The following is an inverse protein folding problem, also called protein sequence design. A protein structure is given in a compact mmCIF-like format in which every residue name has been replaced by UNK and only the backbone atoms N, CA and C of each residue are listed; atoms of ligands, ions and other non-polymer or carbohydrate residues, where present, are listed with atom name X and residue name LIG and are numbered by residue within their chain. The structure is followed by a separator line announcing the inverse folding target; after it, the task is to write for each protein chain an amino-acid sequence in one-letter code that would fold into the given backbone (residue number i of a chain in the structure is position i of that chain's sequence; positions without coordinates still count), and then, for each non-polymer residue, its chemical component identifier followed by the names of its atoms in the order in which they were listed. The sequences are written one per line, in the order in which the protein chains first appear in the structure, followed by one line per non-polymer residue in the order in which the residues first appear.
data_IF_560269032860
#
_entry.id   IF_560269032860
#
_cell.length_a   1.000
_cell.length_b   1.000
_cell.length_c   1.000
_cell.angle_alpha   90.00
_cell.angle_beta   90.00
_cell.angle_gamma   90.00
#
_symmetry.space_group_name_H-M   'P 1'
#
loop_
_entity.id
_entity.type
_entity.pdbx_description
1 polymer ?
#
# COMPACT_ATOMS: atom_id res chain seq x y z
N UNK A 1 -5.47 -22.60 -9.64
CA UNK A 1 -5.67 -22.47 -8.11
C UNK A 1 -6.03 -20.94 -7.78
N UNK A 2 -6.78 -20.61 -6.50
CA UNK A 2 -7.38 -19.35 -7.06
C UNK A 2 -6.35 -18.51 -6.24
N UNK A 3 -5.63 -17.70 -6.90
CA UNK A 3 -4.62 -16.70 -6.11
C UNK A 3 -5.51 -15.80 -5.25
N UNK A 4 -5.34 -15.98 -3.98
CA UNK A 4 -5.90 -15.36 -2.94
C UNK A 4 -5.44 -13.93 -2.61
N UNK A 5 -6.05 -12.78 -2.29
CA UNK A 5 -6.14 -11.50 -2.12
C UNK A 5 -4.72 -11.26 -0.67
N UNK A 6 -3.93 -12.39 -0.44
CA UNK A 6 -3.14 -12.47 0.38
C UNK A 6 -1.70 -11.91 0.20
N UNK A 7 -0.80 -11.54 1.05
CA UNK A 7 0.70 -11.13 0.65
C UNK A 7 1.49 -11.65 -0.27
N UNK A 8 2.55 -11.13 -0.97
CA UNK A 8 2.99 -11.69 -2.08
C UNK A 8 3.74 -12.89 -1.62
N UNK A 9 3.90 -12.95 -0.35
CA UNK A 9 4.84 -14.43 -0.02
C UNK A 9 3.85 -16.15 -0.36
N UNK A 10 2.89 -15.47 0.34
CA UNK A 10 1.37 -16.38 -0.04
C UNK A 10 1.03 -16.59 -1.33
N UNK A 11 0.93 -15.64 -2.13
CA UNK A 11 1.10 -15.81 -3.80
C UNK A 11 2.26 -16.67 -4.18
N UNK A 12 3.30 -16.10 -4.03
CA UNK A 12 4.82 -16.88 -4.79
C UNK A 12 4.79 -18.06 -3.95
N UNK A 13 4.79 -18.17 -2.65
CA UNK A 13 4.83 -19.74 -1.88
C UNK A 13 3.46 -20.26 -1.58
N UNK A 14 2.65 -20.64 -2.23
CA UNK A 14 1.21 -21.36 -1.89
C UNK A 14 1.25 -22.64 -1.46
N UNK A 15 2.42 -23.24 -1.38
CA UNK A 15 2.76 -24.19 -0.60
C UNK A 15 3.01 -23.99 0.55
N UNK A 16 3.31 -22.94 1.18
CA UNK A 16 3.65 -22.87 2.58
C UNK A 16 2.67 -22.83 3.52
N UNK A 17 3.11 -23.27 4.59
CA UNK A 17 1.77 -23.60 5.59
C UNK A 17 1.71 -21.90 6.37
N UNK A 18 0.34 -21.74 7.30
CA UNK A 18 0.42 -20.51 7.84
C UNK A 18 2.00 -20.17 9.20
N UNK A 19 1.72 -21.49 9.44
CA UNK A 19 3.19 -21.58 10.42
C UNK A 19 4.77 -20.99 9.75
N UNK A 20 4.70 -21.66 8.72
CA UNK A 20 5.86 -21.32 7.91
C UNK A 20 6.43 -19.65 6.99
N UNK A 21 4.88 -19.15 7.15
CA UNK A 21 4.81 -17.73 6.52
C UNK A 21 5.14 -17.01 7.61
N UNK A 22 4.45 -17.26 8.96
CA UNK A 22 4.84 -16.80 10.55
C UNK A 22 6.38 -16.58 10.64
N UNK A 23 6.84 -17.70 10.40
CA UNK A 23 8.54 -18.15 10.95
C UNK A 23 8.88 -17.13 9.91
N UNK A 24 8.99 -17.27 8.47
CA UNK A 24 9.34 -16.33 7.65
C UNK A 24 9.37 -14.75 7.97
N UNK A 25 8.28 -14.38 8.40
CA UNK A 25 7.92 -12.63 9.05
C UNK A 25 8.52 -12.37 10.36
N UNK A 26 8.70 -13.21 10.99
CA UNK A 26 9.49 -13.08 12.33
C UNK A 26 10.63 -12.98 11.79
N UNK A 27 11.26 -13.71 11.18
CA UNK A 27 12.74 -14.02 11.11
C UNK A 27 13.60 -12.81 9.94
N UNK A 28 12.85 -12.40 9.42
CA UNK A 28 13.31 -11.73 7.72
C UNK A 28 12.56 -9.94 7.91
N UNK A 29 11.15 -9.99 8.61
CA UNK A 29 10.62 -8.29 8.36
C UNK A 29 11.58 -7.50 8.26
N UNK A 30 12.63 -7.25 8.78
CA UNK A 30 13.07 -6.10 9.50
C UNK A 30 14.14 -5.85 8.02
N UNK A 31 14.20 -6.98 7.58
CA UNK A 31 15.16 -7.38 6.29
C UNK A 31 14.65 -7.39 4.91
N UNK A 32 13.69 -7.57 4.68
CA UNK A 32 12.79 -7.46 3.98
C UNK A 32 12.27 -5.72 3.39
N UNK A 33 11.80 -5.20 4.62
CA UNK A 33 11.98 -3.86 4.54
C UNK A 33 12.95 -3.03 4.28
N UNK A 34 14.04 -3.19 4.66
CA UNK A 34 15.76 -2.52 4.59
C UNK A 34 15.76 -2.99 2.76
N UNK A 35 15.70 -3.62 2.31
CA UNK A 35 16.12 -4.28 0.79
C UNK A 35 14.79 -3.73 0.03
N UNK A 36 13.79 -3.67 0.43
CA UNK A 36 13.01 -3.33 -0.13
C UNK A 36 12.94 -1.64 -1.02
N UNK A 37 12.83 -1.69 -2.08
CA UNK A 37 12.32 -0.64 -3.32
C UNK A 37 10.99 0.03 -3.26
N UNK A 38 10.74 1.40 -3.51
CA UNK A 38 9.99 1.94 -4.07
C UNK A 38 9.48 1.70 -5.63
N UNK A 39 8.09 1.38 -5.85
CA UNK A 39 8.00 1.19 -6.98
C UNK A 39 8.46 2.13 -8.41
N UNK A 40 8.73 2.01 -9.69
CA UNK A 40 9.23 2.88 -10.21
C UNK A 40 8.11 4.12 -9.77
N UNK A 41 8.69 5.54 -10.26
CA UNK A 41 8.05 6.72 -10.38
C UNK A 41 7.43 6.66 -9.60
N UNK A 42 7.30 5.71 -8.28
CA UNK A 42 6.59 6.21 -7.04
C UNK A 42 7.23 7.43 -6.06
N UNK A 43 8.20 7.60 -6.12
CA UNK A 43 9.13 8.52 -5.30
C UNK A 43 8.50 10.56 -6.08
N UNK A 44 9.01 10.01 -7.39
CA UNK A 44 8.54 11.35 -8.10
C UNK A 44 7.21 12.01 -8.30
N UNK A 45 6.49 11.28 -8.31
CA UNK A 45 5.39 11.38 -8.85
C UNK A 45 4.48 11.72 -7.05
N UNK A 46 4.73 10.97 -5.96
CA UNK A 46 4.59 11.49 -4.60
C UNK A 46 4.37 12.75 -4.77
N UNK A 47 6.03 12.86 -4.92
CA UNK A 47 6.47 14.69 -4.54
C UNK A 47 6.08 15.45 -5.43
N UNK A 48 5.65 15.51 -6.66
CA UNK A 48 4.59 16.22 -7.83
C UNK A 48 3.01 16.16 -7.13
N UNK A 49 2.85 15.25 -6.70
CA UNK A 49 1.25 15.73 -5.59
C UNK A 49 1.46 16.18 -5.04
N UNK A 50 2.28 16.01 -3.67
CA UNK A 50 2.51 16.93 -2.70
C UNK A 50 2.51 18.54 -3.35
N UNK A 51 3.48 18.43 -4.03
CA UNK A 51 4.16 20.12 -4.96
C UNK A 51 3.03 20.75 -5.35
N UNK A 52 1.77 19.99 -6.16
CA UNK A 52 0.35 20.56 -6.58
C UNK A 52 -0.70 21.03 -5.02
N UNK A 53 0.12 20.67 -3.82
CA UNK A 53 -0.81 20.85 -2.38
C UNK A 53 -1.94 19.78 -2.21
N UNK A 54 -1.43 18.73 -2.39
CA UNK A 54 -2.16 17.59 -1.91
C UNK A 54 -1.68 17.02 -0.62
N UNK A 55 -2.24 16.96 0.22
CA UNK A 55 -2.19 15.94 1.53
C UNK A 55 -1.36 14.17 1.52
N UNK A 56 0.03 14.27 1.92
CA UNK A 56 -0.15 12.71 1.37
C UNK A 56 0.12 11.64 2.94
N UNK A 57 -0.93 11.07 2.82
CA UNK A 57 -0.76 9.86 3.81
C UNK A 57 -0.55 8.74 3.45
N UNK A 58 0.12 8.21 4.42
CA UNK A 58 0.71 7.15 4.29
C UNK A 58 0.08 6.15 5.28
N UNK A 59 -0.28 4.49 4.82
CA UNK A 59 -1.32 4.02 5.53
C UNK A 59 -0.83 2.70 5.08
N UNK A 60 -0.34 1.82 6.50
CA UNK A 60 0.47 0.37 5.98
C UNK A 60 0.23 -0.26 7.42
N UNK A 61 -0.18 -1.76 7.39
CA UNK A 61 -0.38 -2.69 8.45
C UNK A 61 0.56 -3.29 8.69
N UNK A 62 1.29 -2.11 8.64
CA UNK A 62 3.07 -3.11 9.14
C UNK A 62 2.98 -3.63 10.67
N UNK A 63 2.28 -2.53 11.46
CA UNK A 63 2.33 -3.10 12.83
C UNK A 63 2.11 -4.17 13.47
N UNK A 64 1.76 -5.61 12.73
CA UNK A 64 0.96 -6.78 13.17
C UNK A 64 2.25 -8.08 13.36
N UNK A 65 3.42 -7.72 12.84
CA UNK A 65 4.63 -8.63 12.65
C UNK A 65 5.49 -8.47 13.51
N UNK A 66 5.40 -7.45 14.24
CA UNK A 66 6.64 -7.13 15.47
C UNK A 66 6.18 -7.13 16.66
N UNK A 67 7.00 -7.90 17.66
CA UNK A 67 7.33 -7.84 18.91
C UNK A 67 7.76 -6.79 19.04
N UNK A 68 7.39 -5.55 19.37
CA UNK A 68 8.25 -4.63 19.68
C UNK A 68 8.05 -2.84 19.03
N UNK A 69 6.59 -2.67 18.96
CA UNK A 69 5.99 -1.79 18.39
C UNK A 69 6.77 -0.47 17.53
N UNK A 70 7.54 0.30 18.48
CA UNK A 70 8.33 1.83 17.78
C UNK A 70 9.05 0.80 17.28
N UNK A 71 10.32 0.16 17.27
CA UNK A 71 10.81 -0.23 16.07
C UNK A 71 10.58 -0.59 14.68
N UNK A 72 9.50 -0.98 14.78
CA UNK A 72 9.02 -0.45 13.13
C UNK A 72 8.66 0.89 12.35
N UNK A 73 8.18 1.07 13.26
CA UNK A 73 8.04 2.44 13.05
C UNK A 73 9.05 3.42 12.56
N UNK A 74 10.54 3.12 13.35
CA UNK A 74 11.53 3.70 13.01
C UNK A 74 11.97 3.37 11.60
N UNK A 75 11.77 1.86 11.63
CA UNK A 75 12.42 1.26 10.08
C UNK A 75 11.79 2.05 9.24
N UNK A 76 10.19 2.07 9.40
CA UNK A 76 9.45 2.29 8.47
C UNK A 76 9.49 3.76 7.95
N UNK A 77 9.58 4.73 8.69
CA UNK A 77 10.29 6.07 8.68
C UNK A 77 11.98 6.22 7.89
N UNK A 78 12.69 5.81 8.30
CA UNK A 78 14.11 5.52 8.08
C UNK A 78 14.15 5.12 6.51
N UNK A 79 13.43 3.74 6.26
CA UNK A 79 13.16 3.83 4.68
C UNK A 79 12.23 4.57 4.02
N UNK A 80 11.09 5.46 4.05
CA UNK A 80 10.64 6.59 3.33
C UNK A 80 11.51 7.62 3.09
N UNK A 81 12.17 8.00 4.46
CA UNK A 81 13.54 9.00 4.45
C UNK A 81 13.88 8.60 3.06
N UNK A 82 15.04 7.34 3.52
CA UNK A 82 15.91 6.95 2.70
C UNK A 82 16.00 7.46 1.16
N UNK A 83 14.29 6.59 0.80
CA UNK A 83 13.70 6.88 -0.41
C UNK A 83 13.23 8.06 -1.26
N UNK A 84 13.91 9.25 -0.10
CA UNK A 84 13.17 10.27 -0.50
C UNK A 84 11.52 10.44 -0.74
N UNK A 85 10.36 9.72 -0.14
CA UNK A 85 9.36 9.62 -0.02
C UNK A 85 8.69 10.35 1.20
N UNK A 86 7.57 11.80 0.36
CA UNK A 86 7.48 12.96 1.32
C UNK A 86 6.15 12.41 1.84
N UNK A 87 5.68 12.82 2.97
CA UNK A 87 4.20 12.34 3.71
C UNK A 87 3.99 13.55 4.43
N UNK A 88 2.56 13.86 4.76
CA UNK A 88 2.15 14.80 5.86
C UNK A 88 2.32 13.49 7.47
N UNK A 89 1.33 12.27 6.98
CA UNK A 89 1.19 11.60 7.67
C UNK A 89 1.57 9.74 7.53
N UNK A 90 1.96 9.50 8.70
CA UNK A 90 2.01 7.49 8.49
C UNK A 90 1.38 7.08 9.70
N UNK A 91 0.56 6.56 9.28
CA UNK A 91 -0.40 5.69 9.84
C UNK A 91 -0.41 4.18 9.68
N UNK A 92 0.45 3.63 10.99
CA UNK A 92 0.78 2.20 11.13
C UNK A 92 -0.28 1.59 11.50
N UNK A 93 0.09 0.39 11.48
CA UNK A 93 -1.23 -1.26 11.90
C UNK A 93 -2.68 -0.79 11.26
N UNK A 94 -2.98 -0.57 10.62
CA UNK A 94 -4.31 -0.13 10.11
C UNK A 94 -4.72 -1.12 9.57
N UNK A 95 -5.67 -2.02 10.55
CA UNK A 95 -6.56 -2.83 10.31
C UNK A 95 -7.55 -2.59 9.29
N UNK A 96 -8.53 -1.92 9.97
CA UNK A 96 -9.10 -0.97 9.08
C UNK A 96 -9.08 0.06 8.33
N UNK A 97 -8.63 -0.01 7.32
CA UNK A 97 -8.48 1.13 6.04
C UNK A 97 -9.31 1.80 5.59
N UNK A 98 -10.84 1.69 5.51
CA UNK A 98 -11.88 2.40 5.59
C UNK A 98 -11.83 3.01 6.42
N UNK A 99 -11.98 2.91 7.66
CA UNK A 99 -11.75 3.78 9.10
C UNK A 99 -10.94 5.20 9.07
N UNK A 100 -9.56 4.36 8.86
CA UNK A 100 -8.63 5.34 8.61
C UNK A 100 -8.52 6.48 7.75
N UNK A 101 -9.32 5.89 6.66
CA UNK A 101 -9.09 6.33 5.44
C UNK A 101 -10.77 8.26 5.54
N UNK A 102 -11.49 7.59 6.25
CA UNK A 102 -12.50 8.24 6.92
C UNK A 102 -11.94 9.48 7.75
N UNK A 103 -11.54 9.22 8.70
CA UNK A 103 -10.45 9.41 10.20
C UNK A 103 -9.71 10.93 8.87
N UNK A 104 -8.93 10.34 8.30
CA UNK A 104 -7.75 11.02 7.43
C UNK A 104 -8.48 11.91 6.37
N UNK A 105 -10.17 12.28 6.11
CA UNK A 105 -10.49 12.41 4.85
C UNK A 105 -10.03 12.30 3.72
N UNK A 106 -9.77 11.02 2.73
CA UNK A 106 -9.25 10.55 2.11
C UNK A 106 -9.92 10.92 0.88
N UNK A 107 -9.03 11.71 -0.40
CA UNK A 107 -10.58 11.40 -1.35
C UNK A 107 -10.19 10.27 -2.50
N UNK A 108 -8.70 9.92 -2.47
CA UNK A 108 -8.24 9.00 -3.53
C UNK A 108 -7.54 7.91 -2.32
N UNK A 109 -7.58 6.98 -2.68
CA UNK A 109 -6.90 5.77 -1.67
C UNK A 109 -6.26 4.98 -3.23
N UNK A 110 -4.82 4.08 -2.45
CA UNK A 110 -3.97 3.43 -3.57
C UNK A 110 -3.87 2.73 -2.56
N UNK A 111 -3.94 0.98 -3.28
CA UNK A 111 -3.35 -0.16 -2.78
C UNK A 111 -3.43 -1.08 -3.75
N UNK A 112 -2.58 -2.10 -3.38
CA UNK A 112 -2.39 -3.32 -4.34
C UNK A 112 -3.26 -4.82 -3.56
N UNK A 113 -3.91 -4.32 -2.78
CA UNK A 113 -5.01 -5.34 -1.98
C UNK A 113 -6.22 -5.06 -2.61
N UNK A 114 -6.84 -6.22 -3.31
CA UNK A 114 -8.04 -6.11 -3.58
C UNK A 114 -9.20 -6.08 -2.64
N UNK A 115 -8.80 -6.85 -1.41
CA UNK A 115 -10.00 -6.47 -0.15
C UNK A 115 -9.71 -5.29 0.40
N UNK A 116 -8.69 -4.38 -0.07
CA UNK A 116 -8.59 -3.20 0.87
C UNK A 116 -8.85 -2.27 0.30
N UNK A 117 -8.68 -2.43 -1.29
CA UNK A 117 -9.72 -1.28 -2.25
C UNK A 117 -11.05 -1.31 -2.43
N UNK A 118 -11.40 -2.46 -2.06
CA UNK A 118 -12.88 -2.40 -2.18
C UNK A 118 -13.39 -2.74 -0.63
N UNK A 119 -12.89 -2.26 0.58
CA UNK A 119 -13.31 -1.99 2.09
C UNK A 119 -13.11 -0.38 2.05
N UNK A 120 -12.19 0.22 1.28
CA UNK A 120 -12.32 1.65 0.88
C UNK A 120 -13.60 1.71 0.00
N UNK A 121 -13.60 1.35 -0.67
CA UNK A 121 -14.28 2.04 -1.97
C UNK A 121 -15.65 2.18 -1.67
N UNK A 122 -16.36 0.62 -0.66
CA UNK A 122 -17.65 0.76 0.06
C UNK A 122 -18.23 1.99 0.95
N UNK A 123 -16.88 2.27 1.34
CA UNK A 123 -17.28 3.98 2.33
C UNK A 123 -17.42 5.14 0.84
N UNK A 124 -17.89 4.91 -0.60
CA UNK A 124 -17.73 6.06 -1.58
C UNK A 124 -16.56 7.08 -1.38
N UNK A 125 -15.25 6.19 -1.14
CA UNK A 125 -14.01 6.84 -1.37
C UNK A 125 -13.50 6.06 -2.84
N UNK A 126 -13.01 7.34 -3.34
CA UNK A 126 -12.22 6.77 -4.89
C UNK A 126 -11.07 5.84 -4.66
N UNK A 127 -11.00 4.83 -5.36
CA UNK A 127 -10.03 3.82 -4.71
C UNK A 127 -9.04 3.62 -6.47
N UNK A 128 -7.89 3.31 -6.17
CA UNK A 128 -7.33 2.69 -7.12
C UNK A 128 -6.75 1.26 -6.79
N UNK A 129 -6.88 0.24 -7.86
CA UNK A 129 -6.29 -0.92 -7.33
C UNK A 129 -4.91 -1.31 -8.45
N UNK A 130 -3.51 -0.84 -7.48
CA UNK A 130 -1.86 -1.08 -7.99
C UNK A 130 -2.21 -2.14 -8.40
N UNK A 131 -2.09 -2.49 -10.17
CA UNK A 131 -1.37 -3.65 -10.02
C UNK A 131 0.00 -4.26 -10.20
N UNK A 132 -0.57 -5.27 -9.39
CA UNK A 132 1.43 -6.03 -8.87
C UNK A 132 0.88 -7.31 -9.02
N UNK A 133 1.99 -7.99 -8.84
CA UNK A 133 2.27 -9.38 -9.29
C UNK A 133 1.56 -10.49 -8.51
N UNK A 134 0.93 -9.45 -7.45
CA UNK A 134 -0.51 -10.82 -6.61
C UNK A 134 -1.33 -10.66 -7.42
N UNK A 135 -2.01 -9.84 -7.61
CA UNK A 135 -3.27 -9.25 -8.12
C UNK A 135 -3.59 -8.96 -10.02
N UNK A 136 -2.71 -9.42 -10.22
CA UNK A 136 -2.46 -8.84 -11.84
C UNK A 136 -2.97 -10.11 -12.79
N UNK A 137 -3.32 -11.56 -12.04
CA UNK A 137 -3.83 -12.62 -12.82
C UNK A 137 -5.32 -12.18 -11.80
N UNK A 138 -5.96 -11.63 -11.05
CA UNK A 138 -7.32 -11.78 -10.64
C UNK A 138 -8.27 -10.85 -11.50
N UNK A 139 -9.13 -10.87 -11.91
CA UNK A 139 -10.50 -10.22 -12.88
C UNK A 139 -10.74 -9.39 -11.37
N UNK A 140 -11.02 -8.17 -11.46
CA UNK A 140 -11.73 -6.79 -10.61
C UNK A 140 -12.70 -5.92 -11.42
N UNK A 141 -13.84 -6.27 -12.04
CA UNK A 141 -14.59 -5.19 -12.88
C UNK A 141 -15.32 -3.97 -12.08
N UNK A 142 -15.12 -4.52 -10.61
CA UNK A 142 -15.68 -3.77 -9.91
C UNK A 142 -14.81 -2.27 -9.47
N UNK A 143 -13.22 -2.34 -9.54
CA UNK A 143 -12.08 -1.54 -9.31
C UNK A 143 -11.35 -1.38 -10.44
N UNK A 144 -11.14 0.05 -10.16
CA UNK A 144 -10.32 0.70 -11.20
C UNK A 144 -8.93 0.68 -10.79
N UNK A 145 -8.05 0.10 -12.58
CA UNK A 145 -6.94 -0.11 -12.04
C UNK A 145 -5.94 0.49 -12.65
N UNK A 146 -4.76 0.76 -12.09
CA UNK A 146 -3.53 1.37 -12.48
C UNK A 146 -2.49 0.49 -12.15
N UNK A 147 -1.59 0.65 -13.44
CA UNK A 147 -0.54 -0.29 -13.60
C UNK A 147 0.92 0.27 -13.57
N UNK A 148 1.06 2.12 -13.00
CA UNK A 148 2.10 2.26 -13.04
C UNK A 148 2.16 3.72 -12.25
N UNK A 149 3.19 4.04 -11.48
CA UNK A 149 2.55 5.29 -10.51
C UNK A 149 2.35 6.71 -11.70
N UNK A 150 2.87 6.51 -13.07
CA UNK A 150 2.62 7.03 -14.09
C UNK A 150 0.96 7.48 -14.14
N UNK A 151 0.20 6.29 -14.39
CA UNK A 151 -0.86 6.32 -14.27
C UNK A 151 -1.54 6.73 -13.83
N UNK A 152 -1.71 6.53 -12.30
CA UNK A 152 -1.82 6.91 -10.93
C UNK A 152 -1.90 8.77 -11.22
N UNK A 153 -1.10 9.42 -12.04
CA UNK A 153 -1.01 10.51 -11.56
C UNK A 153 -1.76 11.46 -12.81
N UNK A 154 -2.04 10.53 -13.96
CA UNK A 154 -2.72 10.91 -15.00
C UNK A 154 -4.32 10.87 -14.46
N UNK A 155 -4.51 9.84 -13.51
CA UNK A 155 -6.17 9.70 -13.45
C UNK A 155 -6.44 10.32 -12.06
N UNK A 156 -5.36 10.79 -11.09
CA UNK A 156 -5.44 12.10 -10.48
C UNK A 156 -5.95 12.73 -11.16
N UNK A 157 -5.54 13.35 -11.90
CA UNK A 157 -5.13 15.13 -12.84
C UNK A 157 -6.77 14.83 -13.32
N UNK A 158 -6.75 13.93 -13.88
CA UNK A 158 -8.63 13.72 -14.82
C UNK A 158 -9.92 13.61 -13.32
N UNK A 159 -9.75 13.25 -12.61
CA UNK A 159 -10.59 13.16 -11.07
C UNK A 159 -11.02 14.37 -10.89
N UNK A 160 -9.47 15.23 -10.32
CA UNK A 160 -9.52 16.49 -9.57
C UNK A 160 -9.21 17.65 -10.61
N UNK A 161 -8.77 17.88 -11.28
CA UNK A 161 -8.01 18.82 -11.84
C UNK A 161 -9.63 19.45 -13.41
N UNK A 162 -9.84 20.31 -12.88
CA UNK A 162 -11.17 20.56 -14.48
C UNK A 162 -10.18 21.67 -15.54
#
# INVERSE_FOLDING_TARGET
GKISDHNQIETLYSHWTSEQIDAFWNKYFIKVLTIARPKDCATEVIKKLKEEGNNIVIITSRYEYAEGGTEIEDYTRKWLEKNGIVYDKLVLGAQDKLQVAKENNIDLFIDDSIKHCRNVQSGNIRTLLYTSICNQGVETPDLERAYSWVQIYDKYHKYFQK
#
